data_IF_291263491861
#
_entry.id   IF_291263491861
#
_cell.length_a   1.000
_cell.length_b   1.000
_cell.length_c   1.000
_cell.angle_alpha   90.00
_cell.angle_beta   90.00
_cell.angle_gamma   90.00
#
_symmetry.space_group_name_H-M   'P 1'
#
loop_
_entity.id
_entity.type
_entity.pdbx_description
1 polymer ?
#
# COMPACT_ATOMS: atom_id res chain seq x y z
N UNK A 1 -4.84 2.68 33.15
CA UNK A 1 -3.59 3.61 33.66
C UNK A 1 -2.57 3.39 32.79
N UNK A 2 -1.24 4.05 31.79
CA UNK A 2 -0.32 3.64 31.49
C UNK A 2 0.88 3.47 32.25
N UNK A 3 1.38 2.47 31.87
CA UNK A 3 2.68 2.40 32.93
C UNK A 3 3.38 3.22 32.49
N UNK A 4 4.96 3.81 33.16
CA UNK A 4 5.57 4.90 32.96
C UNK A 4 6.79 3.72 32.56
N UNK A 5 6.93 3.87 31.14
CA UNK A 5 8.63 3.17 30.56
C UNK A 5 9.94 3.65 30.92
N UNK A 6 10.93 3.08 31.66
CA UNK A 6 11.99 3.44 32.27
C UNK A 6 13.08 3.48 30.69
N UNK A 7 13.87 4.31 31.14
CA UNK A 7 14.82 4.73 29.71
C UNK A 7 15.41 3.57 29.04
N UNK A 8 15.95 2.90 29.96
CA UNK A 8 16.59 1.17 30.00
C UNK A 8 15.58 0.79 28.99
N UNK A 9 14.36 0.51 29.39
CA UNK A 9 13.55 0.21 28.36
C UNK A 9 12.87 0.14 27.01
N UNK A 10 12.71 1.90 27.21
CA UNK A 10 12.80 2.50 26.23
C UNK A 10 13.81 2.41 24.97
N UNK A 11 14.78 2.25 25.33
CA UNK A 11 16.43 2.15 24.44
C UNK A 11 16.31 0.45 23.94
N UNK A 12 15.95 -0.67 25.03
CA UNK A 12 15.45 -1.62 24.41
C UNK A 12 14.78 -2.27 23.37
N UNK A 13 13.37 -1.58 23.83
CA UNK A 13 12.00 -1.63 22.65
C UNK A 13 12.66 -0.68 21.74
N UNK A 14 12.70 -0.01 21.91
CA UNK A 14 13.20 0.93 20.48
C UNK A 14 14.49 0.06 19.67
N UNK A 15 15.02 -0.33 19.96
CA UNK A 15 15.92 -1.33 19.37
C UNK A 15 15.32 -2.58 18.90
N UNK A 16 14.86 -3.21 19.53
CA UNK A 16 14.34 -4.17 19.17
C UNK A 16 13.00 -3.70 17.88
N UNK A 17 12.41 -3.14 17.75
CA UNK A 17 11.22 -2.60 16.76
C UNK A 17 12.00 -2.02 15.56
N UNK A 18 13.22 -1.29 15.52
CA UNK A 18 14.00 -1.05 14.62
C UNK A 18 14.43 -2.42 14.03
N UNK A 19 14.54 -3.52 14.84
CA UNK A 19 15.41 -4.72 14.30
C UNK A 19 14.50 -5.58 13.53
N UNK A 20 13.00 -5.23 14.26
CA UNK A 20 12.19 -5.99 13.60
C UNK A 20 11.65 -5.84 12.41
N UNK A 21 11.34 -4.58 11.99
CA UNK A 21 11.38 -3.67 11.30
C UNK A 21 12.19 -3.76 9.46
N UNK A 22 13.69 -3.59 10.36
CA UNK A 22 14.43 -4.11 9.16
C UNK A 22 14.64 -5.85 9.01
N UNK A 23 14.02 -6.81 9.85
CA UNK A 23 13.74 -8.59 8.84
C UNK A 23 12.58 -8.22 7.92
N UNK A 24 11.48 -7.57 8.74
CA UNK A 24 10.54 -7.72 8.17
C UNK A 24 10.73 -7.19 6.54
N UNK A 25 11.18 -5.98 6.43
CA UNK A 25 11.17 -5.14 5.29
C UNK A 25 12.73 -5.93 3.94
N UNK A 26 13.23 -7.04 4.73
CA UNK A 26 14.55 -7.42 4.35
C UNK A 26 14.28 -8.64 2.72
N UNK A 27 13.72 -9.17 2.62
CA UNK A 27 13.56 -10.42 2.05
C UNK A 27 12.34 -10.86 1.90
N UNK A 28 11.35 -11.05 2.47
CA UNK A 28 9.68 -10.98 2.33
C UNK A 28 9.02 -10.74 1.04
N UNK A 29 9.54 -9.52 0.60
CA UNK A 29 9.25 -8.04 -0.68
C UNK A 29 9.73 -8.92 -1.79
N UNK A 30 10.72 -9.31 -2.12
CA UNK A 30 11.27 -9.72 -3.74
C UNK A 30 10.91 -10.79 -4.15
N UNK A 31 10.00 -11.88 -3.21
CA UNK A 31 9.77 -12.94 -4.15
C UNK A 31 7.75 -13.05 -4.44
N UNK A 32 7.19 -11.67 -3.52
CA UNK A 32 5.78 -11.17 -3.35
C UNK A 32 5.44 -10.33 -4.38
N UNK A 33 6.45 -9.26 -4.31
CA UNK A 33 6.44 -8.08 -5.27
C UNK A 33 7.48 -8.41 -6.79
N UNK A 34 8.18 -9.63 -6.69
CA UNK A 34 8.53 -9.09 -7.94
C UNK A 34 8.61 -8.32 -9.51
N UNK A 35 7.26 -8.51 -10.05
CA UNK A 35 7.10 -7.80 -11.37
C UNK A 35 6.70 -6.05 -10.86
N UNK A 36 6.62 -5.44 -9.47
CA UNK A 36 6.03 -3.95 -8.97
C UNK A 36 6.46 -3.58 -7.74
N UNK A 37 6.47 -2.47 -7.71
CA UNK A 37 6.72 -2.35 -5.99
C UNK A 37 5.78 -1.91 -5.13
N UNK A 38 6.09 -2.11 -3.99
CA UNK A 38 4.87 -1.75 -2.88
C UNK A 38 4.21 -0.81 -3.45
N UNK A 39 4.47 0.43 -3.45
CA UNK A 39 3.55 1.19 -4.11
C UNK A 39 3.02 1.63 -4.61
N UNK A 40 3.34 1.00 -6.26
CA UNK A 40 2.63 0.70 -7.56
C UNK A 40 2.07 -0.53 -7.23
N UNK A 41 2.02 -1.36 -6.48
CA UNK A 41 0.12 -2.45 -5.89
C UNK A 41 -0.76 -1.64 -5.33
N UNK A 42 -0.41 -0.71 -4.55
CA UNK A 42 -1.15 -0.31 -3.58
C UNK A 42 -1.96 0.98 -4.27
N UNK A 43 -1.23 1.29 -5.72
CA UNK A 43 -1.94 2.60 -6.14
C UNK A 43 -2.71 1.54 -7.05
N UNK A 44 -2.38 0.35 -8.02
CA UNK A 44 -3.04 -0.31 -8.45
C UNK A 44 -4.71 -0.89 -8.06
N UNK A 45 -3.76 -1.44 -6.88
CA UNK A 45 -4.83 -2.23 -6.31
C UNK A 45 -5.95 -1.01 -5.60
N UNK A 46 -5.81 -0.09 -4.96
CA UNK A 46 -6.95 1.01 -5.06
C UNK A 46 -7.38 2.12 -6.11
N UNK A 47 -6.85 1.54 -7.46
CA UNK A 47 -7.62 2.12 -7.97
C UNK A 47 -8.42 1.45 -8.86
N UNK A 48 -8.24 0.11 -9.33
CA UNK A 48 -9.21 -0.86 -9.48
C UNK A 48 -10.69 -1.15 -8.25
N UNK A 49 -10.33 -0.86 -7.24
CA UNK A 49 -11.27 -1.12 -5.96
C UNK A 49 -12.10 0.13 -6.14
N UNK A 50 -11.73 1.45 -6.59
CA UNK A 50 -12.63 2.10 -6.58
C UNK A 50 -13.58 3.01 -8.04
N UNK A 51 -12.68 1.97 -8.82
CA UNK A 51 -13.36 1.82 -10.21
C UNK A 51 -15.26 0.64 -9.82
N UNK A 52 -14.73 0.26 -8.97
CA UNK A 52 -15.95 -0.74 -8.60
C UNK A 52 -17.08 -0.58 -8.05
N UNK A 53 -16.44 0.72 -7.24
CA UNK A 53 -17.86 1.15 -6.78
C UNK A 53 -19.01 1.97 -6.61
N UNK A 54 -19.75 1.42 -6.87
CA UNK A 54 -21.52 1.59 -6.84
C UNK A 54 -22.38 3.14 -6.55
N UNK A 55 -21.71 3.74 -5.75
CA UNK A 55 -21.89 5.19 -5.39
C UNK A 55 -21.48 6.21 -6.54
N UNK A 56 -20.36 6.51 -6.40
CA UNK A 56 -19.57 7.14 -7.45
C UNK A 56 -18.90 6.17 -8.38
N UNK A 57 -19.08 6.78 -9.61
CA UNK A 57 -17.99 6.53 -10.61
C UNK A 57 -16.25 6.81 -10.03
N UNK A 58 -15.96 5.65 -9.85
CA UNK A 58 -14.72 5.63 -9.00
C UNK A 58 -13.09 6.47 -9.54
N UNK A 59 -13.47 7.88 -9.70
CA UNK A 59 -12.15 8.34 -10.34
C UNK A 59 -11.12 8.42 -9.32
N UNK A 60 -10.29 7.91 -9.25
CA UNK A 60 -9.11 8.08 -8.43
C UNK A 60 -8.42 9.35 -9.14
N UNK A 61 -7.96 10.73 -8.65
CA UNK A 61 -7.35 11.85 -8.81
C UNK A 61 -5.67 11.48 -7.84
N UNK A 62 -5.09 12.40 -8.74
CA UNK A 62 -3.32 11.92 -8.06
C UNK A 62 -3.34 12.03 -6.72
N UNK A 63 -4.22 13.14 -6.62
CA UNK A 63 -3.79 13.67 -4.77
C UNK A 63 -4.54 12.68 -3.92
N UNK A 64 -5.59 11.91 -4.65
CA UNK A 64 -5.86 10.69 -3.53
C UNK A 64 -4.97 9.98 -3.87
N UNK A 65 -4.35 10.09 -4.33
CA UNK A 65 -2.75 8.58 -4.33
C UNK A 65 -1.80 9.23 -3.84
N UNK A 66 -1.45 10.57 -3.53
CA UNK A 66 -0.72 10.91 -2.63
C UNK A 66 -1.10 11.27 -1.53
N UNK A 67 -2.28 11.28 -0.90
CA UNK A 67 -2.77 11.23 0.48
C UNK A 67 -2.86 9.62 1.05
N UNK A 68 -3.43 8.85 -0.03
CA UNK A 68 -3.36 7.54 0.28
C UNK A 68 -1.77 6.65 0.26
N UNK A 69 -0.73 7.15 -0.23
CA UNK A 69 0.36 6.57 -0.16
C UNK A 69 1.28 7.36 0.39
N UNK A 70 0.69 8.64 1.35
CA UNK A 70 1.32 9.37 2.01
C UNK A 70 2.96 9.65 1.08
N UNK A 71 2.84 10.39 -0.08
CA UNK A 71 3.46 10.32 -1.19
C UNK A 71 3.66 11.78 -1.49
N UNK A 72 4.47 12.66 -2.15
CA UNK A 72 5.00 13.77 -2.31
C UNK A 72 3.80 13.84 -4.20
N UNK A 73 3.13 14.97 -4.70
CA UNK A 73 2.62 14.94 -6.03
C UNK A 73 3.59 14.59 -7.06
N UNK A 74 5.06 15.16 -6.82
CA UNK A 74 5.66 14.78 -7.55
C UNK A 74 5.92 13.42 -7.70
N UNK A 75 6.28 12.62 -6.49
CA UNK A 75 6.79 11.17 -6.62
C UNK A 75 5.41 10.50 -7.29
N UNK A 76 4.25 10.80 -7.03
CA UNK A 76 3.27 10.05 -7.65
C UNK A 76 3.15 10.32 -8.76
N UNK A 77 3.53 11.23 -9.17
CA UNK A 77 3.26 12.02 -10.87
C UNK A 77 4.22 10.89 -11.69
N UNK A 78 5.49 10.40 -10.85
CA UNK A 78 6.25 10.04 -11.94
C UNK A 78 6.46 8.82 -12.11
N UNK A 79 5.56 7.86 -10.21
CA UNK A 79 5.15 6.51 -10.52
C UNK A 79 4.07 6.08 -11.51
N UNK A 80 3.07 7.17 -11.61
CA UNK A 80 1.90 7.13 -12.35
C UNK A 80 2.01 7.33 -14.19
N UNK A 81 2.83 8.09 -14.38
CA UNK A 81 3.64 8.00 -15.55
C UNK A 81 4.59 7.00 -15.93
N UNK A 82 5.28 5.80 -15.08
CA UNK A 82 5.36 4.82 -16.04
C UNK A 82 5.01 3.78 -15.59
N UNK A 83 3.53 3.47 -14.90
CA UNK A 83 2.71 2.61 -15.01
C UNK A 83 1.71 2.81 -16.51
N UNK A 84 1.65 4.25 -16.59
CA UNK A 84 1.01 4.62 -18.00
C UNK A 84 1.91 4.37 -18.89
N UNK A 85 2.90 4.53 -19.12
CA UNK A 85 3.78 4.15 -20.19
C UNK A 85 4.18 2.50 -20.88
N UNK A 86 3.90 1.95 -19.58
CA UNK A 86 3.80 0.26 -19.85
C UNK A 86 2.55 -0.06 -19.86
N UNK A 87 1.56 0.73 -20.16
CA UNK A 87 -0.11 0.46 -20.16
C UNK A 87 -1.06 -0.35 -19.08
N UNK A 88 -0.31 -0.03 -17.86
CA UNK A 88 -0.95 -0.38 -16.87
C UNK A 88 -2.50 0.50 -16.35
N UNK A 89 -2.31 1.76 -16.64
CA UNK A 89 -2.71 3.20 -16.45
C UNK A 89 -3.06 4.01 -17.58
N UNK A 90 -4.39 4.37 -17.41
CA UNK A 90 -5.02 5.99 -18.71
C UNK A 90 -4.29 6.62 -17.78
N UNK A 91 -4.22 7.93 -18.16
CA UNK A 91 -4.42 9.40 -17.27
C UNK A 91 -5.56 10.06 -18.47
N UNK A 92 -6.40 10.32 -17.19
CA UNK A 92 -8.00 11.33 -18.22
C UNK A 92 -7.83 12.78 -16.98
N UNK A 93 -8.51 13.57 -17.22
CA UNK A 93 -8.66 15.11 -17.17
C UNK A 93 -9.93 15.66 -17.07
N UNK A 94 -10.38 16.08 -15.67
CA UNK A 94 -11.95 16.39 -15.45
C UNK A 94 -12.29 18.03 -16.39
N UNK A 95 -10.66 19.09 -16.44
CA UNK A 95 -11.39 19.94 -16.71
C UNK A 95 -10.97 20.82 -16.12
N UNK A 96 -10.51 20.93 -14.30
CA UNK A 96 -10.46 21.59 -13.24
C UNK A 96 -9.16 22.22 -12.78
N UNK A 97 -8.14 22.21 -14.25
CA UNK A 97 -7.01 22.43 -14.12
C UNK A 97 -5.42 21.58 -13.07
N UNK A 98 -4.76 21.85 -12.59
CA UNK A 98 -3.76 20.73 -12.28
C UNK A 98 -4.45 19.64 -11.39
N UNK A 99 -5.59 19.57 -10.09
CA UNK A 99 -6.12 18.91 -9.55
C UNK A 99 -7.57 18.09 -10.43
N UNK A 100 -7.36 18.28 -11.63
CA UNK A 100 -8.08 17.25 -13.14
C UNK A 100 -7.61 16.45 -12.90
N UNK A 101 -6.70 15.76 -13.22
CA UNK A 101 -6.27 14.75 -13.93
C UNK A 101 -6.35 13.80 -12.51
N UNK A 102 -7.02 12.71 -12.87
CA UNK A 102 -7.11 11.14 -12.57
C UNK A 102 -7.50 10.17 -13.49
N UNK A 103 -6.91 9.37 -12.94
CA UNK A 103 -5.94 7.60 -13.17
C UNK A 103 -7.26 6.80 -13.17
N UNK A 104 -7.18 5.44 -14.19
CA UNK A 104 -7.55 4.66 -14.47
C UNK A 104 -7.06 3.24 -14.86
N UNK A 105 -7.57 2.32 -14.57
CA UNK A 105 -6.78 1.04 -14.86
C UNK A 105 -7.28 0.42 -16.16
N UNK A 106 -6.31 -0.15 -16.82
CA UNK A 106 -6.09 -0.60 -18.06
C UNK A 106 -6.61 -2.48 -17.66
N UNK A 107 -7.15 -2.71 -18.91
CA UNK A 107 -6.98 -4.29 -18.52
C UNK A 107 -6.38 -5.41 -18.72
N UNK A 108 -5.09 -4.80 -18.93
CA UNK A 108 -3.47 -5.25 -18.61
C UNK A 108 -2.88 -4.82 -17.10
N UNK A 109 -3.84 -3.49 -16.40
CA UNK A 109 -3.33 -3.26 -15.17
C UNK A 109 -4.18 -4.58 -14.44
N UNK A 110 -5.21 -4.30 -14.81
CA UNK A 110 -6.06 -5.47 -13.87
C UNK A 110 -5.37 -7.26 -13.79
N UNK A 111 -5.00 -7.31 -15.20
CA UNK A 111 -4.96 -8.60 -15.20
C UNK A 111 -3.19 -8.88 -14.35
N UNK A 112 -2.20 -8.01 -14.68
CA UNK A 112 -1.39 -7.72 -13.64
C UNK A 112 -1.93 -8.19 -12.03
N UNK A 113 -2.41 -6.99 -11.86
CA UNK A 113 -3.05 -7.27 -10.51
C UNK A 113 -3.50 -8.64 -9.69
N UNK A 114 -4.47 -9.36 -11.00
CA UNK A 114 -5.07 -10.55 -10.74
C UNK A 114 -3.38 -11.70 -10.53
N UNK A 115 -2.73 -11.22 -11.19
CA UNK A 115 -1.47 -12.18 -11.32
C UNK A 115 -0.64 -11.97 -9.81
N UNK A 116 -0.48 -10.90 -9.41
CA UNK A 116 -0.45 -10.55 -8.11
C UNK A 116 -0.86 -11.29 -7.00
N UNK A 117 -2.25 -10.94 -7.20
CA UNK A 117 -3.43 -11.66 -6.23
C UNK A 117 -2.89 -13.06 -5.94
N UNK A 118 -3.11 -13.75 -6.63
CA UNK A 118 -2.84 -15.03 -6.57
C UNK A 118 -1.72 -15.13 -6.29
N UNK A 119 -0.68 -14.64 -6.39
CA UNK A 119 1.04 -15.08 -5.78
C UNK A 119 0.97 -14.28 -4.13
N UNK A 120 0.25 -13.56 -3.83
CA UNK A 120 -0.21 -13.07 -2.46
C UNK A 120 -0.96 -14.17 -1.64
N UNK A 121 -2.13 -14.84 -2.21
CA UNK A 121 -2.78 -15.77 -2.04
C UNK A 121 -2.13 -16.83 -1.58
N UNK A 122 -1.04 -17.16 -2.16
CA UNK A 122 -0.33 -18.69 -2.05
C UNK A 122 0.46 -18.77 -0.82
N UNK A 123 1.42 -17.20 -0.77
CA UNK A 123 2.17 -17.12 0.22
C UNK A 123 1.68 -16.62 1.55
N UNK A 124 0.59 -15.39 1.45
CA UNK A 124 0.02 -15.12 2.47
C UNK A 124 -0.50 -16.03 3.23
N UNK A 125 -1.38 -17.07 2.54
CA UNK A 125 -2.63 -17.58 2.65
C UNK A 125 -1.80 -19.29 3.57
N UNK A 126 -0.64 -19.24 3.51
CA UNK A 126 0.27 -20.24 4.36
C UNK A 126 0.96 -19.44 5.78
N UNK A 127 1.18 -18.29 5.52
CA UNK A 127 1.61 -17.16 6.88
C UNK A 127 0.60 -17.17 7.67
N UNK A 128 -0.99 -16.78 7.18
CA UNK A 128 -1.86 -16.68 8.02
C UNK A 128 -2.51 -17.85 8.69
N UNK A 129 -2.53 -18.99 7.79
CA UNK A 129 -2.78 -20.10 8.60
C UNK A 129 -1.96 -20.79 9.90
N UNK A 130 -0.59 -19.95 9.78
CA UNK A 130 -0.09 -20.80 11.02
C UNK A 130 0.54 -19.66 12.17
N UNK A 131 0.04 -18.30 11.50
CA UNK A 131 -0.05 -17.17 12.73
C UNK A 131 -1.56 -16.98 13.13
N UNK A 132 -1.54 -17.45 12.83
CA UNK A 132 -4.12 -17.05 12.96
C UNK A 132 -4.57 -15.82 12.86
N UNK A 133 -5.74 -15.97 12.13
CA UNK A 133 -6.56 -14.65 11.61
C UNK A 133 -7.01 -13.60 12.71
N UNK A 134 -6.88 -14.46 14.02
CA UNK A 134 -6.78 -13.09 15.02
C UNK A 134 -5.62 -12.81 15.53
N UNK A 135 -5.15 -13.13 15.61
CA UNK A 135 -3.69 -12.30 15.61
C UNK A 135 -3.03 -11.72 14.52
N UNK A 136 -3.50 -11.73 13.15
CA UNK A 136 -3.24 -11.22 12.09
C UNK A 136 -4.17 -10.07 12.33
N UNK A 137 -4.78 -9.80 12.82
CA UNK A 137 -6.17 -8.67 13.10
C UNK A 137 -6.05 -7.80 14.29
N UNK A 138 -4.89 -8.13 15.06
CA UNK A 138 -4.82 -7.83 16.61
C UNK A 138 -3.14 -7.17 16.00
N UNK A 139 -2.60 -7.01 15.33
CA UNK A 139 -1.24 -7.05 14.49
C UNK A 139 -1.83 -5.98 14.10
N UNK A 140 -2.44 -6.11 13.06
CA UNK A 140 -2.93 -4.95 12.18
C UNK A 140 -3.55 -3.32 12.99
N UNK A 141 -4.45 -3.67 13.68
CA UNK A 141 -5.14 -2.98 14.86
C UNK A 141 -3.90 -2.06 15.59
N UNK A 142 -3.09 -2.56 15.67
CA UNK A 142 -1.74 -1.91 16.58
C UNK A 142 -0.71 -1.40 16.04
N UNK A 143 -0.68 -1.75 14.60
CA UNK A 143 0.13 -1.11 13.88
C UNK A 143 -0.12 0.14 13.48
N UNK A 144 -1.55 -0.28 13.42
CA UNK A 144 -2.28 1.42 12.92
C UNK A 144 -2.70 2.33 13.76
N UNK A 145 -2.63 1.86 14.91
CA UNK A 145 -2.70 2.76 16.32
C UNK A 145 -1.36 3.05 16.61
N UNK A 146 -0.10 2.52 16.59
CA UNK A 146 1.52 2.84 16.36
C UNK A 146 1.46 4.24 15.53
N UNK A 147 0.61 3.85 14.16
CA UNK A 147 1.35 4.71 13.15
C UNK A 147 0.41 6.25 13.33
N UNK A 148 -0.54 5.53 13.86
CA UNK A 148 -1.31 7.17 14.09
C UNK A 148 -0.64 7.92 15.11
N UNK A 149 0.03 7.72 16.00
CA UNK A 149 1.02 7.99 17.15
C UNK A 149 1.93 8.68 16.73
N UNK A 150 2.42 8.16 15.82
CA UNK A 150 3.54 8.46 15.23
C UNK A 150 3.65 9.75 13.97
N UNK A 151 2.88 9.36 13.53
CA UNK A 151 2.99 10.74 12.04
C UNK A 151 2.56 11.79 12.81
#
# INVERSE_FOLDING_TARGET
MAETIGNTDIIKLSNELIYQRHLFNREHRKDVFMKMSIPEYIALQYIAMEETSDIYSGRVYLKDLADKLQMTMRQISKMVEKLRDVGYVLWSHDGNGSEGTYVTITESGRSLLRAQEETLKKYYGKVFEKFGKDNLIQLLQLMKQLETIMS
#
